data_IF_230362496923
#
_entry.id   IF_230362496923
#
_cell.length_a   1.000
_cell.length_b   1.000
_cell.length_c   1.000
_cell.angle_alpha   90.00
_cell.angle_beta   90.00
_cell.angle_gamma   90.00
#
_symmetry.space_group_name_H-M   'P 1'
#
loop_
_entity.id
_entity.type
_entity.pdbx_description
1 polymer ?
#
# COMPACT_ATOMS: atom_id res chain seq x y z
N UNK A 1 12.91 40.45 -0.32
CA UNK A 1 14.11 40.61 -0.98
C UNK A 1 14.30 38.66 -1.33
N UNK A 2 14.60 38.42 -2.17
CA UNK A 2 14.78 37.00 -3.26
C UNK A 2 15.35 35.94 -3.00
N UNK A 3 14.80 34.49 -2.82
CA UNK A 3 15.14 33.54 -3.50
C UNK A 3 16.56 32.88 -3.20
N UNK A 4 16.50 31.74 -2.47
CA UNK A 4 17.38 30.53 -2.86
C UNK A 4 16.53 28.95 -2.60
N UNK A 5 16.43 29.06 -4.28
CA UNK A 5 16.77 27.59 -5.10
C UNK A 5 16.82 26.23 -4.61
N UNK A 6 15.48 25.37 -4.33
CA UNK A 6 15.57 24.80 -5.62
C UNK A 6 16.47 24.92 -6.24
N UNK A 7 17.04 24.06 -6.37
CA UNK A 7 18.45 23.50 -7.82
C UNK A 7 18.58 22.04 -7.78
N UNK A 8 18.08 21.25 -6.97
CA UNK A 8 19.04 19.96 -6.93
C UNK A 8 18.12 18.76 -8.13
N UNK A 9 16.98 18.80 -8.19
CA UNK A 9 15.97 18.12 -9.41
C UNK A 9 16.12 18.45 -11.10
N UNK A 10 16.96 19.51 -11.54
CA UNK A 10 16.92 19.88 -12.59
C UNK A 10 18.33 19.55 -13.41
N UNK A 11 19.57 19.21 -12.31
CA UNK A 11 20.43 19.13 -12.95
C UNK A 11 20.64 18.14 -13.42
N UNK A 12 20.27 16.52 -12.68
CA UNK A 12 20.42 15.31 -13.17
C UNK A 12 19.08 14.85 -14.30
N UNK A 13 18.39 15.66 -14.67
CA UNK A 13 17.48 15.36 -15.73
C UNK A 13 18.06 15.81 -17.08
N UNK A 14 18.94 16.74 -16.95
CA UNK A 14 19.60 17.57 -17.82
C UNK A 14 20.69 16.92 -18.40
N UNK A 15 21.47 16.29 -17.35
CA UNK A 15 22.51 15.66 -17.75
C UNK A 15 22.03 13.78 -18.42
N UNK A 16 21.07 13.09 -17.91
CA UNK A 16 20.30 12.19 -18.19
C UNK A 16 19.77 12.79 -19.67
N UNK A 17 18.97 13.51 -19.89
CA UNK A 17 18.40 13.39 -20.98
C UNK A 17 19.62 13.99 -22.14
N UNK A 18 20.76 14.80 -21.62
CA UNK A 18 21.99 15.04 -22.61
C UNK A 18 22.53 13.46 -22.88
N UNK A 19 22.82 12.82 -22.43
CA UNK A 19 23.03 11.12 -22.24
C UNK A 19 22.83 10.29 -23.30
N UNK A 20 21.02 10.69 -23.25
CA UNK A 20 19.81 10.08 -23.94
C UNK A 20 20.05 10.43 -25.50
N UNK A 21 20.57 12.10 -25.62
CA UNK A 21 20.02 12.58 -27.08
C UNK A 21 21.59 12.03 -27.59
N UNK A 22 23.06 11.69 -26.83
CA UNK A 22 24.29 11.04 -27.53
C UNK A 22 24.34 9.43 -27.64
N UNK A 23 23.01 9.27 -27.48
CA UNK A 23 23.15 7.46 -27.04
C UNK A 23 22.05 7.19 -28.31
N UNK A 24 20.97 7.64 -28.89
CA UNK A 24 20.63 7.43 -29.84
C UNK A 24 20.97 6.79 -30.96
N UNK A 25 20.69 4.74 -31.13
CA UNK A 25 21.29 4.45 -32.44
C UNK A 25 19.51 3.87 -33.00
N UNK A 26 19.21 4.77 -33.58
CA UNK A 26 18.43 4.58 -34.49
C UNK A 26 18.21 3.34 -35.41
N UNK A 27 17.53 1.99 -35.15
CA UNK A 27 17.94 0.77 -35.42
C UNK A 27 17.30 0.85 -36.96
N UNK A 28 16.42 1.58 -37.49
CA UNK A 28 15.35 1.55 -38.53
C UNK A 28 16.32 2.40 -39.60
N UNK A 29 17.57 3.54 -38.84
CA UNK A 29 18.43 4.44 -39.77
C UNK A 29 19.43 3.49 -39.96
N UNK A 30 19.83 2.91 -39.19
CA UNK A 30 21.37 2.00 -39.61
C UNK A 30 21.57 1.73 -40.70
N UNK A 31 22.06 2.61 -41.56
CA UNK A 31 22.45 2.33 -43.25
C UNK A 31 22.89 0.77 -43.50
N UNK A 32 23.74 0.19 -42.40
CA UNK A 32 24.68 -1.37 -42.47
C UNK A 32 23.38 -2.17 -41.70
N UNK A 33 22.81 -2.33 -40.66
CA UNK A 33 21.53 -2.80 -40.57
C UNK A 33 20.57 -3.11 -41.84
N UNK A 34 19.94 -2.23 -42.14
CA UNK A 34 18.96 -2.01 -43.44
C UNK A 34 19.70 -2.64 -44.98
N UNK A 35 20.75 -2.33 -45.02
CA UNK A 35 21.54 -3.05 -45.99
C UNK A 35 21.61 -4.47 -46.27
N UNK A 36 22.12 -4.78 -45.10
CA UNK A 36 22.45 -6.57 -44.49
C UNK A 36 21.04 -7.03 -44.85
N UNK A 37 19.95 -5.98 -44.02
CA UNK A 37 18.63 -7.08 -44.06
C UNK A 37 17.95 -6.93 -45.76
N UNK A 38 18.08 -5.52 -46.44
CA UNK A 38 17.89 -5.59 -47.99
C UNK A 38 18.56 -6.85 -48.57
N UNK A 39 19.81 -6.61 -48.60
CA UNK A 39 20.53 -7.60 -49.24
C UNK A 39 20.16 -8.96 -49.44
N UNK A 40 19.83 -9.79 -48.41
CA UNK A 40 19.15 -10.71 -47.99
C UNK A 40 17.53 -11.12 -47.80
N UNK A 41 17.27 -9.95 -47.96
CA UNK A 41 15.19 -10.37 -48.18
C UNK A 41 15.11 -10.80 -49.46
N UNK A 42 16.14 -10.68 -50.31
CA UNK A 42 16.03 -11.46 -51.87
C UNK A 42 15.85 -13.05 -51.65
N UNK A 43 16.47 -13.68 -50.81
CA UNK A 43 16.82 -15.01 -50.87
C UNK A 43 15.85 -15.61 -49.18
N UNK A 44 15.10 -16.72 -49.50
CA UNK A 44 14.35 -16.98 -48.41
C UNK A 44 15.02 -16.92 -46.99
N UNK A 45 14.04 -15.74 -46.47
CA UNK A 45 14.52 -15.88 -45.06
C UNK A 45 13.69 -16.69 -44.16
N UNK A 46 15.17 -17.15 -43.00
CA UNK A 46 14.60 -18.11 -42.23
C UNK A 46 14.95 -17.36 -41.38
N UNK A 47 14.31 -17.70 -39.88
CA UNK A 47 14.25 -17.30 -38.68
C UNK A 47 15.43 -17.11 -37.94
N UNK A 48 16.20 -18.19 -38.38
CA UNK A 48 17.96 -18.58 -37.82
C UNK A 48 18.67 -17.73 -38.27
N UNK A 49 18.60 -17.08 -39.54
CA UNK A 49 19.41 -15.57 -40.27
C UNK A 49 19.16 -14.77 -39.91
N UNK A 50 17.55 -14.20 -39.36
CA UNK A 50 17.37 -13.02 -38.79
C UNK A 50 17.87 -12.96 -37.10
N UNK A 51 18.23 -13.99 -36.11
CA UNK A 51 18.59 -14.19 -35.18
C UNK A 51 20.03 -13.72 -35.67
N UNK A 52 20.81 -14.22 -36.44
CA UNK A 52 22.40 -13.87 -36.55
C UNK A 52 22.27 -12.47 -36.71
N UNK A 53 21.62 -11.88 -37.62
CA UNK A 53 21.62 -10.36 -37.42
C UNK A 53 21.62 -9.71 -35.77
N UNK A 54 20.16 -10.06 -35.98
CA UNK A 54 19.93 -9.31 -34.51
C UNK A 54 20.86 -9.24 -33.20
N UNK A 55 21.91 -10.43 -33.21
CA UNK A 55 22.34 -10.64 -32.40
C UNK A 55 24.00 -10.19 -32.72
N UNK A 56 24.32 -10.20 -33.94
CA UNK A 56 25.49 -9.49 -34.32
C UNK A 56 25.17 -7.59 -34.47
N UNK A 57 24.28 -7.50 -34.60
CA UNK A 57 23.66 -5.85 -34.18
C UNK A 57 23.76 -5.59 -32.75
N UNK A 58 23.36 -6.39 -32.12
CA UNK A 58 23.48 -5.83 -30.50
C UNK A 58 24.77 -5.90 -30.14
N UNK A 59 25.41 -7.09 -30.46
CA UNK A 59 26.76 -7.12 -30.00
C UNK A 59 28.11 -6.03 -30.78
N UNK A 60 27.40 -5.46 -31.66
CA UNK A 60 28.58 -4.44 -32.40
C UNK A 60 27.72 -3.06 -31.76
N UNK A 61 26.35 -2.75 -31.03
CA UNK A 61 26.02 -1.62 -30.66
C UNK A 61 25.67 -1.84 -29.12
N UNK A 62 26.20 -2.80 -28.50
CA UNK A 62 26.08 -2.57 -26.63
C UNK A 62 25.21 -1.22 -25.73
N UNK A 63 25.46 0.15 -26.62
CA UNK A 63 24.96 1.15 -26.25
C UNK A 63 23.26 1.36 -26.27
N UNK A 64 22.34 0.20 -26.99
CA UNK A 64 21.29 -0.23 -27.39
C UNK A 64 20.78 -0.45 -25.76
N UNK A 65 21.70 -1.55 -24.76
CA UNK A 65 21.30 -1.31 -23.72
C UNK A 65 20.96 -1.01 -22.53
N UNK A 66 21.81 0.22 -22.92
CA UNK A 66 21.83 1.46 -21.48
C UNK A 66 20.94 2.33 -22.29
N UNK A 67 20.31 2.34 -23.47
CA UNK A 67 19.49 3.13 -24.19
C UNK A 67 17.99 2.84 -23.29
N UNK A 68 18.04 1.73 -23.56
CA UNK A 68 16.67 0.32 -23.25
C UNK A 68 16.15 0.71 -21.72
N UNK A 69 17.72 0.86 -21.07
CA UNK A 69 17.51 0.74 -19.66
C UNK A 69 16.79 2.16 -18.78
N UNK A 70 17.57 3.25 -19.39
CA UNK A 70 16.86 4.69 -19.22
C UNK A 70 15.22 4.76 -19.96
N UNK A 71 14.81 4.00 -20.92
CA UNK A 71 13.77 4.03 -21.53
C UNK A 71 12.46 3.29 -20.84
N UNK A 72 13.31 2.29 -20.70
CA UNK A 72 12.26 1.04 -19.28
C UNK A 72 12.24 2.05 -18.02
N UNK A 73 13.34 3.14 -17.40
CA UNK A 73 13.22 3.44 -15.89
C UNK A 73 12.06 4.46 -15.90
N UNK A 74 12.23 4.91 -17.16
CA UNK A 74 11.36 6.69 -17.02
C UNK A 74 10.06 5.87 -17.55
N UNK A 75 9.61 5.00 -18.12
CA UNK A 75 8.54 3.91 -18.17
C UNK A 75 8.06 3.57 -16.81
N UNK A 76 8.75 2.88 -16.26
CA UNK A 76 8.50 2.95 -14.77
C UNK A 76 8.18 3.89 -14.11
N UNK A 77 8.45 4.97 -14.19
CA UNK A 77 8.57 6.33 -13.13
C UNK A 77 7.07 6.85 -13.58
N UNK A 78 6.75 7.20 -15.16
CA UNK A 78 5.63 7.42 -15.71
C UNK A 78 4.75 6.73 -15.20
N UNK A 79 4.39 5.19 -15.18
CA UNK A 79 3.80 4.13 -14.18
C UNK A 79 3.62 4.69 -13.09
N UNK A 80 4.45 4.89 -12.59
CA UNK A 80 4.32 4.61 -10.41
C UNK A 80 3.73 6.02 -10.38
N UNK A 81 4.19 7.17 -11.04
CA UNK A 81 3.30 8.55 -10.64
C UNK A 81 2.17 8.06 -11.30
N UNK A 82 1.64 7.69 -12.25
CA UNK A 82 0.24 7.49 -12.73
C UNK A 82 -0.72 6.88 -11.59
N UNK A 83 0.17 5.83 -11.48
CA UNK A 83 -0.53 5.09 -10.38
C UNK A 83 -0.71 5.68 -8.81
N UNK A 84 0.30 6.98 -8.45
CA UNK A 84 0.28 7.92 -7.66
C UNK A 84 -1.22 8.59 -7.29
N UNK A 85 -1.14 9.14 -8.86
CA UNK A 85 -2.39 10.09 -8.92
C UNK A 85 -3.25 9.53 -8.91
N UNK A 86 -3.84 8.44 -9.38
CA UNK A 86 -4.71 7.49 -9.32
C UNK A 86 -5.17 6.88 -8.11
N UNK A 87 -3.80 6.29 -7.29
CA UNK A 87 -4.63 6.61 -5.46
C UNK A 87 -5.08 7.72 -4.90
N UNK A 88 -4.58 8.65 -5.00
CA UNK A 88 -4.64 10.00 -4.85
C UNK A 88 -5.77 10.66 -4.98
N UNK A 89 -6.13 10.43 -6.08
CA UNK A 89 -7.69 10.73 -6.63
C UNK A 89 -9.01 10.04 -5.87
N UNK A 90 -8.65 8.61 -5.65
CA UNK A 90 -9.36 7.93 -5.04
C UNK A 90 -9.57 7.91 -3.54
N UNK A 91 -8.23 8.33 -2.51
CA UNK A 91 -8.40 8.60 -1.53
C UNK A 91 -8.86 9.74 -1.38
N UNK A 92 -8.96 11.08 -1.83
CA UNK A 92 -9.62 11.83 -2.06
C UNK A 92 -11.21 11.76 -2.45
N UNK A 93 -11.66 11.15 -3.45
CA UNK A 93 -12.89 10.71 -3.66
C UNK A 93 -13.90 9.98 -2.60
N UNK A 94 -12.45 8.83 -1.38
CA UNK A 94 -13.52 8.48 -0.35
C UNK A 94 -13.15 9.18 0.90
N UNK A 95 -13.33 9.77 1.16
CA UNK A 95 -12.03 10.52 1.99
C UNK A 95 -12.82 10.57 3.63
N UNK A 96 -14.35 10.92 3.39
CA UNK A 96 -14.99 10.39 4.76
C UNK A 96 -14.95 9.50 4.88
N UNK A 97 -15.34 8.53 4.16
CA UNK A 97 -15.14 6.75 4.30
C UNK A 97 -13.72 6.31 4.97
N UNK A 98 -13.04 6.93 4.94
CA UNK A 98 -11.27 6.91 4.88
C UNK A 98 -11.05 7.17 6.43
N UNK A 99 -10.82 8.52 6.26
CA UNK A 99 -10.62 8.96 7.58
C UNK A 99 -11.94 9.40 8.71
N UNK A 100 -13.30 9.32 8.75
CA UNK A 100 -14.10 10.03 9.40
C UNK A 100 -15.47 8.45 9.52
N UNK A 101 -15.02 7.77 9.49
CA UNK A 101 -16.50 6.47 9.48
C UNK A 101 -16.63 6.88 10.72
N UNK A 102 -17.74 6.42 10.89
CA UNK A 102 -19.08 6.23 12.36
C UNK A 102 -18.30 4.96 12.94
N UNK A 103 -18.20 3.85 12.23
CA UNK A 103 -17.85 2.45 12.48
C UNK A 103 -16.39 2.54 13.25
N UNK A 104 -15.70 2.87 12.36
CA UNK A 104 -14.21 2.82 12.66
C UNK A 104 -13.62 3.24 14.02
N UNK A 105 -12.36 2.67 14.65
CA UNK A 105 -12.26 2.71 16.06
C UNK A 105 -11.01 3.80 15.93
N UNK A 106 -10.71 4.58 16.78
CA UNK A 106 -9.69 5.98 16.98
C UNK A 106 -8.98 4.88 18.06
N UNK A 107 -7.14 5.08 17.90
CA UNK A 107 -6.65 5.24 18.68
C UNK A 107 -5.25 6.63 18.53
N UNK A 108 -4.71 6.52 20.05
CA UNK A 108 -4.20 7.39 19.79
C UNK A 108 -5.06 8.67 20.00
N UNK A 109 -4.20 9.88 19.83
CA UNK A 109 -5.27 10.98 19.93
C UNK A 109 -6.28 11.64 19.06
N UNK A 110 -7.36 11.38 19.59
CA UNK A 110 -8.74 11.56 18.20
C UNK A 110 -9.03 12.85 17.82
N UNK A 111 -8.51 13.67 18.21
CA UNK A 111 -8.00 15.36 17.70
C UNK A 111 -6.47 15.49 16.64
N UNK A 112 -5.91 14.56 16.89
CA UNK A 112 -4.38 14.47 15.74
C UNK A 112 -4.87 15.22 14.58
N UNK A 113 -3.46 16.23 13.77
CA UNK A 113 -3.96 16.55 12.99
C UNK A 113 -3.20 15.56 11.97
N UNK A 114 -2.35 14.90 12.56
CA UNK A 114 -1.81 13.73 11.64
C UNK A 114 -3.00 12.64 12.05
N UNK A 115 -3.31 12.18 10.30
CA UNK A 115 -4.02 10.78 10.42
C UNK A 115 -3.08 9.57 9.55
N UNK A 116 -3.07 8.38 10.18
CA UNK A 116 -2.79 7.39 9.87
C UNK A 116 -3.87 6.18 9.73
N UNK A 117 -4.25 5.69 8.49
CA UNK A 117 -5.07 4.65 9.01
C UNK A 117 -4.97 3.40 8.52
N UNK A 118 -4.79 2.26 9.35
CA UNK A 118 -4.63 0.74 9.11
C UNK A 118 -5.53 0.00 8.94
N UNK A 119 -5.75 -0.81 7.88
CA UNK A 119 -6.12 -1.59 7.30
C UNK A 119 -5.85 -2.80 7.59
N UNK A 120 -6.45 -3.66 8.52
CA UNK A 120 -6.13 -4.78 9.58
C UNK A 120 -6.68 -5.99 9.73
N UNK A 121 -6.07 -7.33 10.35
CA UNK A 121 -6.97 -8.42 10.49
C UNK A 121 -6.60 -8.83 11.44
N UNK A 122 -7.45 -9.23 13.15
CA UNK A 122 -6.51 -10.13 14.12
C UNK A 122 -5.81 -11.52 14.00
N UNK A 123 -6.06 -12.50 12.83
CA UNK A 123 -5.62 -13.33 12.38
C UNK A 123 -4.28 -12.96 11.65
N UNK A 124 -3.94 -11.82 11.49
CA UNK A 124 -2.85 -11.41 10.48
C UNK A 124 -1.30 -11.14 11.20
N UNK A 125 -0.56 -12.20 10.81
CA UNK A 125 0.70 -12.39 11.61
C UNK A 125 1.75 -11.02 11.91
N UNK A 126 1.14 -10.35 10.73
CA UNK A 126 2.13 -8.92 9.97
C UNK A 126 1.46 -7.94 10.91
N UNK A 127 0.10 -7.69 11.31
CA UNK A 127 -0.64 -6.65 11.83
C UNK A 127 -0.42 -7.03 13.58
N UNK A 128 0.05 -8.60 14.11
CA UNK A 128 0.47 -9.15 15.52
C UNK A 128 1.58 -7.92 15.81
N UNK A 129 2.65 -7.62 14.86
CA UNK A 129 4.21 -7.63 14.72
C UNK A 129 3.80 -5.94 15.16
N UNK A 130 3.15 -5.49 13.81
CA UNK A 130 3.24 -3.83 13.39
C UNK A 130 2.48 -2.76 14.41
N UNK A 131 1.42 -3.71 15.54
CA UNK A 131 0.90 -3.18 16.50
C UNK A 131 1.92 -2.95 17.74
N UNK A 132 3.14 -3.10 17.73
CA UNK A 132 4.15 -2.62 19.04
C UNK A 132 4.45 -1.17 18.11
N UNK A 133 4.64 -1.42 16.80
CA UNK A 133 5.25 -0.03 15.90
C UNK A 133 4.53 1.23 16.60
N UNK A 134 3.03 1.01 15.67
CA UNK A 134 1.81 2.06 16.40
C UNK A 134 2.10 2.41 17.26
N UNK A 135 1.75 1.53 18.35
CA UNK A 135 1.98 1.65 20.05
C UNK A 135 3.17 2.89 20.19
N UNK A 136 3.89 2.23 19.61
CA UNK A 136 5.69 3.38 19.62
C UNK A 136 5.92 4.43 19.28
N UNK A 137 4.71 4.96 17.63
CA UNK A 137 4.51 5.94 16.73
C UNK A 137 3.74 6.60 17.72
N UNK A 138 2.61 6.31 18.53
CA UNK A 138 1.53 6.95 19.07
C UNK A 138 2.12 7.78 20.39
N UNK A 139 3.53 7.37 20.90
CA UNK A 139 4.35 8.05 21.83
C UNK A 139 4.73 8.86 21.87
N UNK A 140 5.40 8.93 20.28
CA UNK A 140 6.36 9.64 19.61
C UNK A 140 5.67 10.67 19.44
N UNK A 141 4.36 10.67 18.58
CA UNK A 141 4.14 11.66 17.91
C UNK A 141 2.47 11.79 18.95
N UNK A 142 2.36 12.69 19.71
CA UNK A 142 1.40 13.09 20.55
C UNK A 142 -0.06 13.51 19.97
N UNK A 143 0.47 14.01 18.62
CA UNK A 143 -0.76 14.70 17.28
C UNK A 143 -1.31 13.58 16.40
N UNK A 144 -0.87 12.21 16.84
CA UNK A 144 -0.98 11.76 15.96
C UNK A 144 -2.73 10.58 16.33
N UNK A 145 -3.37 10.94 15.41
CA UNK A 145 -4.38 9.66 14.77
C UNK A 145 -4.62 9.03 14.01
N UNK A 146 -4.93 7.60 15.43
CA UNK A 146 -5.09 6.01 14.50
C UNK A 146 -6.11 5.78 14.23
N UNK A 147 -6.87 5.67 12.87
CA UNK A 147 -8.26 5.49 12.30
C UNK A 147 -7.95 3.60 11.85
N UNK A 148 -8.81 2.85 12.66
CA UNK A 148 -8.71 1.48 12.68
C UNK A 148 -9.59 0.91 11.97
N UNK A 149 -9.44 0.46 10.77
CA UNK A 149 -10.40 -0.13 9.67
C UNK A 149 -10.16 -1.55 9.55
N UNK A 150 -11.24 -2.39 10.01
CA UNK A 150 -11.21 -3.99 10.27
C UNK A 150 -11.24 -4.50 8.59
N UNK A 151 -10.43 -5.19 8.30
CA UNK A 151 -10.33 -6.10 6.89
C UNK A 151 -10.17 -7.39 7.26
N UNK A 152 -11.45 -8.02 7.66
CA UNK A 152 -11.81 -9.74 7.90
C UNK A 152 -11.29 -10.39 6.93
N UNK A 153 -10.51 -10.30 6.32
CA UNK A 153 -10.16 -11.32 5.18
C UNK A 153 -9.48 -12.57 5.29
N UNK A 154 -8.83 -13.13 6.61
CA UNK A 154 -8.13 -14.36 6.74
C UNK A 154 -9.37 -15.04 7.72
N UNK A 155 -10.70 -15.68 6.97
CA UNK A 155 -11.53 -16.51 7.09
C UNK A 155 -12.30 -16.20 7.93
N UNK A 156 -13.64 -17.33 8.11
CA UNK A 156 -14.44 -17.07 9.11
C UNK A 156 -14.59 -16.58 10.85
N UNK A 157 -13.07 -17.32 11.08
CA UNK A 157 -12.87 -16.75 12.51
C UNK A 157 -12.28 -15.52 12.54
N UNK A 158 -11.62 -14.44 11.75
CA UNK A 158 -11.71 -13.51 11.19
C UNK A 158 -12.69 -12.45 11.27
N UNK A 159 -13.85 -12.65 10.76
CA UNK A 159 -15.40 -12.18 10.59
C UNK A 159 -15.53 -12.18 11.85
N UNK A 160 -15.59 -13.05 12.68
CA UNK A 160 -16.77 -13.29 13.87
C UNK A 160 -15.60 -12.92 15.19
N UNK A 161 -14.11 -12.79 15.13
CA UNK A 161 -13.72 -11.83 15.88
C UNK A 161 -14.01 -10.38 15.62
N UNK A 162 -13.60 -9.82 14.29
CA UNK A 162 -13.87 -8.41 14.12
C UNK A 162 -15.19 -7.87 14.47
N UNK A 163 -16.37 -9.17 14.47
CA UNK A 163 -17.85 -8.71 14.81
C UNK A 163 -17.85 -8.54 16.57
N UNK A 164 -17.01 -9.29 16.70
CA UNK A 164 -17.30 -9.13 18.50
C UNK A 164 -16.70 -7.66 19.04
N UNK A 165 -15.59 -7.95 18.04
CA UNK A 165 -14.62 -6.83 18.48
C UNK A 165 -15.58 -5.17 18.08
N UNK A 166 -16.38 -4.81 16.89
CA UNK A 166 -17.41 -3.81 16.70
C UNK A 166 -18.24 -3.91 17.49
N UNK A 167 -18.99 -5.22 18.42
CA UNK A 167 -19.84 -4.75 19.51
C UNK A 167 -19.25 -4.39 20.46
N UNK A 168 -18.06 -5.13 21.28
CA UNK A 168 -17.35 -4.35 22.14
C UNK A 168 -16.76 -2.89 22.15
N UNK A 169 -16.65 -2.50 20.77
CA UNK A 169 -16.32 -1.24 20.22
C UNK A 169 -17.29 -0.25 21.20
N UNK A 170 -18.53 -0.47 20.34
CA UNK A 170 -19.93 0.24 20.75
C UNK A 170 -20.29 0.31 22.10
N UNK A 171 -20.01 -0.52 23.10
CA UNK A 171 -20.77 -0.43 24.09
C UNK A 171 -19.27 -0.63 25.26
N UNK A 172 -18.17 -0.09 25.03
CA UNK A 172 -17.10 -0.44 25.81
C UNK A 172 -15.95 0.75 25.09
N UNK A 173 -16.07 1.47 24.74
CA UNK A 173 -15.80 2.58 23.29
C UNK A 173 -13.74 2.77 24.64
N UNK A 174 -13.91 3.32 25.74
CA UNK A 174 -12.93 3.56 26.80
C UNK A 174 -11.90 2.11 26.83
N UNK A 175 -12.78 1.26 26.62
CA UNK A 175 -11.95 0.12 27.07
C UNK A 175 -11.32 -0.68 25.65
N UNK A 176 -11.82 -0.48 24.38
CA UNK A 176 -11.25 -0.79 23.19
C UNK A 176 -9.80 -0.74 22.96
N UNK A 177 -9.19 -0.07 23.32
CA UNK A 177 -7.69 -0.58 23.22
C UNK A 177 -7.33 -1.76 23.70
N UNK A 178 -7.51 -1.77 24.95
CA UNK A 178 -7.67 -2.69 26.17
C UNK A 178 -7.65 -4.26 25.10
N UNK A 179 -9.04 -4.03 24.78
CA UNK A 179 -9.34 -5.30 24.20
C UNK A 179 -8.82 -5.48 22.83
N UNK A 180 -8.48 -4.64 22.02
CA UNK A 180 -7.91 -4.93 20.68
C UNK A 180 -6.40 -5.15 20.77
N UNK A 181 -5.23 -4.35 22.43
CA UNK A 181 -4.10 -5.24 22.31
C UNK A 181 -4.34 -6.53 22.81
N UNK A 182 -5.48 -7.28 23.63
CA UNK A 182 -5.37 -8.38 24.15
C UNK A 182 -5.36 -9.18 23.15
N UNK A 183 -6.40 -9.19 21.78
CA UNK A 183 -6.49 -9.83 20.94
C UNK A 183 -5.54 -9.59 20.11
N UNK A 184 -4.55 -8.89 19.56
CA UNK A 184 -3.41 -8.39 18.76
C UNK A 184 -2.36 -9.46 19.35
N UNK A 185 -2.17 -9.83 20.52
CA UNK A 185 -1.33 -9.78 21.70
C UNK A 185 -1.14 -11.66 22.21
N UNK A 186 -2.74 -11.89 21.83
CA UNK A 186 -2.81 -13.10 22.27
C UNK A 186 -2.41 -14.48 21.42
N UNK A 187 -2.00 -15.17 21.51
CA UNK A 187 -0.85 -16.64 21.58
C UNK A 187 -2.18 -17.34 20.77
N UNK A 188 -2.14 -18.19 19.45
CA UNK A 188 -2.58 -18.80 18.04
C UNK A 188 -4.35 -18.21 18.02
N UNK A 189 -4.17 -18.42 17.33
CA UNK A 189 -6.06 -18.30 16.09
C UNK A 189 -6.85 -17.34 16.98
N UNK A 190 -7.64 -16.11 16.58
CA UNK A 190 -8.41 -15.21 17.28
C UNK A 190 -9.49 -15.67 16.47
N UNK A 191 -10.37 -16.28 17.46
CA UNK A 191 -11.87 -16.64 16.88
C UNK A 191 -12.96 -15.72 17.64
N UNK A 192 -14.20 -16.22 17.71
CA UNK A 192 -15.63 -16.21 18.50
C UNK A 192 -15.44 -16.03 19.82
N UNK A 193 -15.17 -17.45 20.49
CA UNK A 193 -14.98 -17.46 21.22
C UNK A 193 -13.64 -16.57 22.24
N UNK A 194 -12.54 -17.05 21.76
CA UNK A 194 -11.23 -16.04 22.05
C UNK A 194 -11.80 -14.39 22.37
N UNK A 195 -12.30 -14.02 21.58
CA UNK A 195 -12.81 -12.46 21.40
C UNK A 195 -13.88 -12.32 22.75
N UNK A 196 -14.85 -13.38 22.93
CA UNK A 196 -15.73 -13.12 24.12
C UNK A 196 -15.33 -13.41 25.04
N UNK A 197 -14.10 -13.98 25.59
CA UNK A 197 -13.75 -13.99 26.47
C UNK A 197 -12.68 -13.34 27.26
N UNK A 198 -12.28 -12.83 25.84
CA UNK A 198 -11.54 -11.10 26.43
C UNK A 198 -12.34 -10.30 26.81
N UNK A 199 -13.36 -10.22 26.11
CA UNK A 199 -14.75 -8.80 26.05
C UNK A 199 -15.08 -8.90 27.89
N UNK A 200 -15.40 -10.23 28.34
CA UNK A 200 -16.05 -10.82 29.17
C UNK A 200 -15.25 -10.47 30.57
N UNK A 201 -13.91 -10.71 30.09
CA UNK A 201 -12.57 -9.91 31.23
C UNK A 201 -12.77 -8.54 31.82
N UNK A 202 -12.90 -7.84 30.27
CA UNK A 202 -12.96 -6.70 30.69
C UNK A 202 -14.45 -5.99 31.01
N UNK A 203 -15.34 -6.82 31.23
CA UNK A 203 -17.12 -6.49 31.81
C UNK A 203 -18.02 -6.31 31.47
N UNK A 204 -18.12 -7.16 29.62
CA UNK A 204 -18.87 -7.44 28.77
C UNK A 204 -19.67 -8.71 29.36
N UNK A 205 -21.01 -8.87 29.07
CA UNK A 205 -21.80 -9.80 28.95
C UNK A 205 -22.08 -10.49 28.24
N UNK A 206 -21.74 -11.98 28.64
CA UNK A 206 -21.51 -12.85 27.23
C UNK A 206 -22.69 -13.33 26.32
N UNK A 207 -23.66 -13.51 27.08
CA UNK A 207 -25.26 -13.93 26.59
C UNK A 207 -25.43 -12.53 25.54
N UNK A 208 -25.20 -11.39 25.79
CA UNK A 208 -25.62 -10.58 24.75
C UNK A 208 -24.44 -10.49 23.51
N UNK A 209 -23.40 -10.37 23.82
CA UNK A 209 -22.25 -10.67 23.04
C UNK A 209 -22.80 -12.06 21.95
N UNK A 210 -22.85 -13.11 22.25
CA UNK A 210 -23.85 -14.16 21.74
C UNK A 210 -25.17 -14.18 21.02
N UNK A 211 -25.79 -13.52 21.32
CA UNK A 211 -27.41 -12.87 20.73
C UNK A 211 -26.81 -12.03 19.70
N UNK A 212 -25.70 -10.63 19.95
CA UNK A 212 -25.65 -9.62 18.83
C UNK A 212 -25.06 -10.13 17.18
N UNK A 213 -24.10 -11.41 17.53
CA UNK A 213 -23.21 -11.37 16.23
C UNK A 213 -24.41 -12.62 15.44
N UNK A 214 -25.28 -12.86 15.96
CA UNK A 214 -26.42 -13.08 14.90
C UNK A 214 -26.68 -12.14 14.01
N UNK A 215 -26.74 -11.14 14.47
CA UNK A 215 -27.49 -9.76 13.25
C UNK A 215 -26.70 -9.96 11.59
N UNK A 216 -26.85 -10.52 11.14
CA UNK A 216 -25.85 -10.76 9.30
C UNK A 216 -26.09 -9.25 9.53
N UNK A 217 -26.49 -7.98 9.83
CA UNK A 217 -26.29 -6.47 9.44
C UNK A 217 -24.61 -6.38 9.90
N UNK A 218 -24.57 -6.72 10.87
CA UNK A 218 -23.04 -6.44 11.70
C UNK A 218 -21.95 -7.45 10.20
N UNK A 219 -22.32 -8.60 9.71
CA UNK A 219 -21.39 -9.18 8.81
C UNK A 219 -21.49 -7.49 7.44
N UNK A 220 -21.86 -7.17 7.01
CA UNK A 220 -22.62 -5.70 6.17
C UNK A 220 -21.69 -4.66 6.59
N UNK A 221 -21.31 -4.51 7.80
CA UNK A 221 -20.18 -3.50 8.39
C UNK A 221 -19.02 -3.11 7.46
N UNK A 222 -18.04 -4.81 7.24
CA UNK A 222 -17.47 -4.56 6.78
C UNK A 222 -16.54 -4.43 5.44
N UNK A 223 -17.89 -4.94 4.36
CA UNK A 223 -17.75 -4.40 3.04
C UNK A 223 -17.42 -2.71 2.85
N UNK A 224 -18.17 -1.75 3.32
CA UNK A 224 -17.00 -0.52 2.79
C UNK A 224 -15.45 -0.50 3.10
N UNK A 225 -15.33 -1.03 4.28
CA UNK A 225 -13.92 -1.31 4.29
C UNK A 225 -13.06 -2.14 3.03
N UNK A 226 -13.73 -3.32 2.95
CA UNK A 226 -13.61 -4.13 1.38
C UNK A 226 -13.47 -3.38 0.16
N UNK A 227 -14.24 -2.65 0.23
CA UNK A 227 -14.63 -1.62 -1.04
C UNK A 227 -13.61 -0.91 -1.29
N UNK A 228 -13.41 -0.05 -0.19
CA UNK A 228 -12.01 0.91 -0.26
C UNK A 228 -10.59 0.14 -0.04
N UNK A 229 -10.60 -0.93 0.38
CA UNK A 229 -9.14 -1.47 0.06
C UNK A 229 -9.42 -1.95 -1.40
N UNK A 230 -10.25 -2.70 -2.04
CA UNK A 230 -9.96 -2.88 -3.73
C UNK A 230 -10.12 -1.84 -4.63
N UNK A 231 -10.69 -0.68 -3.89
CA UNK A 231 -10.37 0.39 -4.67
C UNK A 231 -9.39 1.04 -4.88
N UNK A 232 -8.33 0.81 -3.57
CA UNK A 232 -7.17 1.51 -3.43
C UNK A 232 -6.00 0.05 -3.80
N UNK A 233 -6.24 -0.63 -4.29
CA UNK A 233 -5.42 -2.00 -4.57
C UNK A 233 -4.58 -3.02 -3.18
N UNK A 234 -5.28 -2.69 -1.75
CA UNK A 234 -5.05 -2.77 -0.90
C UNK A 234 -5.56 -4.84 -1.06
N UNK A 235 -4.61 -5.41 -1.10
CA UNK A 235 -4.61 -7.01 -1.18
C UNK A 235 -4.11 -8.10 -0.38
N UNK A 236 -3.68 -7.31 0.89
CA UNK A 236 -3.26 -7.77 2.23
C UNK A 236 -3.21 -6.76 3.73
N UNK A 237 -2.81 -7.12 4.35
CA UNK A 237 -3.12 -6.92 5.85
C UNK A 237 -1.54 -7.34 6.44
N UNK A 238 -1.01 -5.85 7.50
CA UNK A 238 -1.55 -4.24 7.56
C UNK A 238 -1.34 -3.71 6.31
N UNK A 239 -2.08 -3.23 5.98
CA UNK A 239 -1.67 -1.59 5.10
C UNK A 239 -2.03 -0.10 5.73
N UNK A 240 -1.68 0.40 5.25
CA UNK A 240 -1.87 1.84 5.69
C UNK A 240 -1.83 3.24 5.15
N UNK A 241 -2.69 4.17 4.89
CA UNK A 241 -3.17 5.40 4.66
C UNK A 241 -2.38 6.31 5.17
N UNK A 242 -1.57 7.05 4.70
CA UNK A 242 -0.85 8.58 5.25
C UNK A 242 -1.51 9.64 4.40
N UNK A 243 -1.98 10.68 4.48
CA UNK A 243 -1.79 11.96 3.48
C UNK A 243 -2.52 10.62 2.02
N UNK A 244 -1.86 11.38 1.00
CA UNK A 244 -2.01 10.95 -0.39
C UNK A 244 -1.17 9.41 -0.15
N UNK A 245 -0.65 8.54 0.49
CA UNK A 245 -0.04 7.82 0.02
C UNK A 245 -0.36 6.44 0.70
N UNK A 246 -0.33 5.58 -0.02
CA UNK A 246 -0.87 3.99 0.35
C UNK A 246 0.61 2.96 0.47
N UNK A 247 0.88 2.43 1.79
CA UNK A 247 2.17 1.64 1.79
C UNK A 247 0.55 0.43 2.66
N UNK A 248 1.68 -0.85 1.59
CA UNK A 248 0.86 -2.22 1.89
C UNK A 248 1.85 -3.31 2.25
N UNK A 249 1.03 -3.86 3.01
CA UNK A 249 2.39 -5.27 4.14
C UNK A 249 2.74 -4.48 5.44
N UNK A 250 3.38 -5.25 5.73
CA UNK A 250 4.35 -4.95 7.16
C UNK A 250 5.48 -3.90 6.79
N UNK A 251 5.33 -2.37 6.62
CA UNK A 251 6.42 -1.75 6.66
C UNK A 251 7.17 -1.60 8.37
N UNK A 252 8.48 -0.99 7.85
CA UNK A 252 9.48 -0.78 9.05
C UNK A 252 9.38 0.42 9.26
N UNK A 253 9.03 0.63 11.01
CA UNK A 253 8.81 1.70 11.69
C UNK A 253 9.13 3.09 11.34
N UNK A 254 10.30 3.24 10.60
CA UNK A 254 11.43 4.20 9.94
C UNK A 254 10.36 4.12 8.89
N UNK A 255 9.58 3.44 7.91
CA UNK A 255 9.38 4.09 6.63
C UNK A 255 7.64 4.77 7.18
N UNK A 256 7.23 4.07 8.26
CA UNK A 256 5.73 5.02 8.84
C UNK A 256 6.15 6.53 9.59
N UNK A 257 7.26 6.71 9.96
CA UNK A 257 7.74 7.78 10.88
C UNK A 257 8.29 8.82 9.39
N UNK A 258 8.74 8.33 8.54
CA UNK A 258 9.01 9.92 7.19
C UNK A 258 7.82 9.66 6.79
N UNK A 259 6.73 8.72 6.48
CA UNK A 259 5.43 9.09 5.83
C UNK A 259 4.62 10.16 6.51
N UNK A 260 4.73 9.63 7.91
CA UNK A 260 4.40 10.84 9.21
C UNK A 260 5.09 12.31 8.79
N UNK A 261 6.29 12.24 8.52
CA UNK A 261 7.02 13.55 8.61
C UNK A 261 6.88 14.04 7.37
N UNK A 262 6.86 13.22 6.22
CA UNK A 262 5.95 14.08 5.17
C UNK A 262 4.76 14.71 4.94
N UNK A 263 3.53 14.70 6.29
CA UNK A 263 2.73 15.21 6.11
C UNK A 263 2.25 16.49 6.79
N UNK A 264 3.36 16.80 7.63
CA UNK A 264 3.56 18.21 8.25
C UNK A 264 3.86 19.28 7.79
#
# INVERSE_FOLDING_TARGET
>A
MYSFLSNAQTKDQTSDHLIIENLKIELLEDSNFLSKLSEKSTKNINDNYIRQIIRDYLLNNPEIMIEMQFILQEKFEQRRQKEAEKQTAIIKSLEKEIFQSPHDAILGNPNGKIVLVEFFDYNCKHCKRSYLDLISLMQEYTDLRIVIKDLPILGPDSVATHIISQIFRKKFPEKYLQFHKKLLMSQGRSNEDKAIKIAVLLGANEKELRNAIQDSKLQKLFQENIRIASALNITGTPAYIIGDKVLIGAVEKNILQAAIEDTQ
#
